data_IF_014490688540
#
_entry.id   IF_014490688540
#
_cell.length_a   1.000
_cell.length_b   1.000
_cell.length_c   1.000
_cell.angle_alpha   90.00
_cell.angle_beta   90.00
_cell.angle_gamma   90.00
#
_symmetry.space_group_name_H-M   'P 1'
#
loop_
_entity.id
_entity.type
_entity.pdbx_description
1 polymer ?
#
# COMPACT_ATOMS: atom_id res chain seq x y z
N UNK A 1 -24.80 12.01 -38.32
CA UNK A 1 -24.87 10.53 -37.36
C UNK A 1 -24.00 10.50 -35.82
N UNK A 2 -24.61 11.33 -35.37
CA UNK A 2 -24.23 10.90 -33.48
C UNK A 2 -25.24 9.78 -32.72
N UNK A 3 -24.16 8.64 -32.73
CA UNK A 3 -24.92 7.93 -31.80
C UNK A 3 -23.76 6.36 -31.93
N UNK A 4 -22.94 6.21 -30.65
CA UNK A 4 -23.57 6.03 -29.25
C UNK A 4 -21.77 5.65 -28.69
N UNK A 5 -21.51 6.73 -28.22
CA UNK A 5 -20.31 6.02 -26.96
C UNK A 5 -20.64 6.86 -25.91
N UNK A 6 -21.39 6.59 -24.98
CA UNK A 6 -21.70 7.25 -23.86
C UNK A 6 -20.96 6.27 -22.61
N UNK A 7 -20.19 6.58 -22.58
CA UNK A 7 -19.08 5.86 -21.81
C UNK A 7 -20.00 5.89 -20.76
N UNK A 8 -20.37 4.90 -19.73
CA UNK A 8 -21.04 4.76 -18.93
C UNK A 8 -19.76 5.51 -17.57
N UNK A 9 -20.36 7.05 -16.86
CA UNK A 9 -19.62 7.79 -16.21
C UNK A 9 -19.62 6.42 -14.84
N UNK A 10 -18.63 6.20 -14.54
CA UNK A 10 -18.70 4.86 -13.16
C UNK A 10 -18.72 6.26 -12.29
N UNK A 11 -20.13 5.72 -11.49
CA UNK A 11 -20.14 6.47 -10.24
C UNK A 11 -19.13 6.56 -9.21
N UNK A 12 -18.36 7.54 -9.00
CA UNK A 12 -17.26 7.08 -7.68
C UNK A 12 -18.37 7.21 -6.63
N UNK A 13 -19.40 7.55 -6.33
CA UNK A 13 -20.22 7.50 -4.78
C UNK A 13 -20.57 6.21 -4.86
N UNK A 14 -20.73 5.61 -5.76
CA UNK A 14 -21.27 3.91 -6.09
C UNK A 14 -20.00 2.95 -5.88
N UNK A 15 -19.32 3.38 -6.67
CA UNK A 15 -17.65 2.57 -6.45
C UNK A 15 -17.09 2.56 -5.10
N UNK A 16 -17.18 4.09 -4.68
CA UNK A 16 -16.97 3.69 -2.78
C UNK A 16 -17.85 2.69 -2.00
N UNK A 17 -19.01 3.31 -2.11
CA UNK A 17 -19.91 2.76 -1.67
C UNK A 17 -19.88 0.58 -1.61
N UNK A 18 -19.50 0.76 -2.69
CA UNK A 18 -19.21 -0.91 -3.11
C UNK A 18 -18.29 -1.81 -2.53
N UNK A 19 -16.70 -0.85 -2.95
CA UNK A 19 -15.97 -1.22 -2.20
C UNK A 19 -16.17 -1.16 -0.32
N UNK A 20 -16.63 0.10 0.42
CA UNK A 20 -16.69 -0.10 1.60
C UNK A 20 -18.07 -1.30 2.18
N UNK A 21 -18.65 -1.74 1.04
CA UNK A 21 -19.93 -2.84 1.98
C UNK A 21 -18.64 -4.02 2.51
N UNK A 22 -17.78 -4.50 1.92
CA UNK A 22 -17.21 -5.66 2.17
C UNK A 22 -16.11 -5.84 3.15
N UNK A 23 -15.26 -6.32 3.17
CA UNK A 23 -14.30 -6.67 4.49
C UNK A 23 -13.32 -6.16 4.21
N UNK A 24 -12.46 -5.67 5.92
CA UNK A 24 -11.44 -4.96 5.64
C UNK A 24 -10.27 -6.30 5.51
N UNK A 25 -10.57 -7.80 6.13
CA UNK A 25 -9.31 -8.82 6.04
C UNK A 25 -9.19 -9.10 4.68
N UNK A 26 -10.34 -8.58 3.28
CA UNK A 26 -10.34 -9.22 2.17
C UNK A 26 -10.66 -7.78 1.46
N UNK A 27 -9.65 -6.53 1.33
CA UNK A 27 -9.95 -5.57 0.33
C UNK A 27 -10.77 -5.88 -1.21
N UNK A 28 -10.98 -5.01 -1.82
CA UNK A 28 -11.45 -5.09 -3.02
C UNK A 28 -10.31 -4.41 -3.57
N UNK A 29 -8.87 -4.84 -3.94
CA UNK A 29 -8.23 -3.91 -4.09
C UNK A 29 -8.21 -3.87 -5.95
N UNK A 30 -8.99 -4.57 -6.29
CA UNK A 30 -9.50 -4.54 -7.80
C UNK A 30 -9.90 -2.83 -7.89
N UNK A 31 -10.91 -2.73 -7.19
CA UNK A 31 -11.72 -1.69 -7.18
C UNK A 31 -11.44 -0.79 -6.73
N UNK A 32 -10.23 -0.75 -5.17
CA UNK A 32 -9.67 0.36 -5.13
C UNK A 32 -8.38 0.70 -6.11
N UNK A 33 -7.83 0.32 -6.94
CA UNK A 33 -7.23 0.55 -7.83
C UNK A 33 -7.56 1.38 -8.80
N UNK A 34 -8.93 0.62 -9.25
CA UNK A 34 -9.42 1.30 -10.25
C UNK A 34 -9.83 2.82 -9.93
N UNK A 35 -10.18 2.97 -9.12
CA UNK A 35 -10.50 4.25 -8.26
C UNK A 35 -9.79 5.44 -7.83
N UNK A 36 -8.50 4.74 -7.50
CA UNK A 36 -7.03 5.76 -7.79
C UNK A 36 -6.49 6.17 -9.03
N UNK A 37 -6.80 5.16 -10.71
CA UNK A 37 -6.59 6.17 -11.79
C UNK A 37 -8.08 6.47 -12.07
N UNK A 38 -9.17 6.74 -11.25
CA UNK A 38 -10.40 7.62 -11.75
C UNK A 38 -10.08 8.87 -11.06
N UNK A 39 -9.42 8.97 -9.51
CA UNK A 39 -9.37 10.19 -8.88
C UNK A 39 -8.68 11.44 -9.69
N UNK A 40 -8.01 11.08 -10.90
CA UNK A 40 -7.55 12.32 -11.21
C UNK A 40 -8.22 13.16 -12.28
N UNK A 41 -9.24 13.19 -12.42
CA UNK A 41 -10.64 13.26 -12.90
C UNK A 41 -11.85 13.45 -12.02
N UNK A 42 -11.67 13.07 -10.54
CA UNK A 42 -13.06 12.89 -10.21
C UNK A 42 -12.61 13.02 -8.36
N UNK A 43 -11.48 13.55 -8.24
CA UNK A 43 -10.87 14.06 -6.73
C UNK A 43 -11.68 14.57 -5.55
N UNK A 44 -12.70 15.51 -6.44
CA UNK A 44 -13.50 16.38 -5.87
C UNK A 44 -14.94 15.38 -5.04
N UNK A 45 -15.46 14.64 -5.76
CA UNK A 45 -16.40 13.60 -5.70
C UNK A 45 -15.50 12.41 -4.83
N UNK A 46 -14.79 11.79 -4.76
CA UNK A 46 -14.09 10.88 -3.84
C UNK A 46 -13.94 11.39 -3.13
N UNK A 47 -13.36 12.18 -2.40
CA UNK A 47 -12.83 13.33 -1.51
C UNK A 47 -14.50 13.33 -0.77
N UNK A 48 -15.42 13.78 -0.99
CA UNK A 48 -16.80 13.87 -0.97
C UNK A 48 -17.56 12.62 -0.43
N UNK A 49 -17.25 11.93 -1.06
CA UNK A 49 -18.07 10.02 -1.03
C UNK A 49 -17.70 9.59 0.21
N UNK A 50 -15.72 9.59 0.15
CA UNK A 50 -15.50 9.33 1.47
C UNK A 50 -15.35 9.83 2.81
N UNK A 51 -15.82 11.18 2.57
CA UNK A 51 -16.46 12.24 3.67
C UNK A 51 -17.20 11.66 4.33
N UNK A 52 -18.71 11.35 3.34
CA UNK A 52 -20.10 10.29 3.76
C UNK A 52 -19.29 9.29 4.46
N UNK A 53 -19.03 8.91 3.91
CA UNK A 53 -18.76 7.28 4.68
C UNK A 53 -17.82 7.55 6.37
N UNK A 54 -17.02 8.14 5.92
CA UNK A 54 -16.54 8.21 7.69
C UNK A 54 -17.46 9.00 8.42
N UNK A 55 -18.08 10.10 8.05
CA UNK A 55 -19.07 10.59 9.05
C UNK A 55 -20.19 10.39 9.23
N UNK A 56 -20.59 9.01 8.90
CA UNK A 56 -22.10 8.21 8.99
C UNK A 56 -21.86 6.86 10.11
N UNK A 57 -22.58 7.72 11.22
CA UNK A 57 -22.64 7.33 12.09
C UNK A 57 -22.99 5.93 12.52
N UNK A 58 -23.87 5.31 11.39
CA UNK A 58 -24.73 3.92 11.09
C UNK A 58 -23.44 3.44 10.48
N UNK A 59 -22.89 3.50 9.92
CA UNK A 59 -21.73 2.52 9.25
C UNK A 59 -20.78 1.88 10.16
N UNK A 60 -20.78 0.50 10.20
CA UNK A 60 -20.00 -0.49 10.33
C UNK A 60 -18.82 0.24 10.75
N UNK A 61 -18.04 -1.19 11.64
CA UNK A 61 -16.61 -1.08 11.85
C UNK A 61 -15.63 -0.95 10.69
N UNK A 62 -16.67 -1.93 10.03
CA UNK A 62 -15.92 -2.89 8.47
C UNK A 62 -15.84 -1.19 7.40
N UNK A 63 -16.48 -1.14 7.57
CA UNK A 63 -17.54 0.67 6.19
C UNK A 63 -16.18 1.53 6.62
N UNK A 64 -16.08 1.94 7.84
CA UNK A 64 -15.16 3.01 8.28
C UNK A 64 -13.73 2.91 8.15
N UNK A 65 -13.28 1.64 8.47
CA UNK A 65 -11.82 0.75 8.18
C UNK A 65 -11.54 0.60 6.72
N UNK A 66 -12.53 0.67 5.90
CA UNK A 66 -12.16 0.32 4.54
C UNK A 66 -12.19 2.02 3.88
N UNK A 67 -12.88 2.97 4.16
CA UNK A 67 -12.77 4.01 4.00
C UNK A 67 -11.43 4.87 4.31
N UNK A 68 -10.92 4.42 5.45
CA UNK A 68 -9.72 5.19 5.95
C UNK A 68 -8.65 4.21 5.15
N UNK A 69 -8.71 2.78 4.67
CA UNK A 69 -7.93 1.71 4.23
C UNK A 69 -7.85 2.53 2.55
N UNK A 70 -9.36 3.01 1.87
CA UNK A 70 -9.21 4.02 0.69
C UNK A 70 -8.50 5.10 0.65
N UNK A 71 -8.76 6.14 1.59
CA UNK A 71 -8.42 7.14 1.74
C UNK A 71 -6.54 7.21 2.13
N UNK A 72 -6.18 6.41 2.31
CA UNK A 72 -4.81 6.36 2.51
C UNK A 72 -4.34 5.91 1.27
N UNK A 73 -4.81 4.56 0.73
CA UNK A 73 -4.36 3.95 -0.70
C UNK A 73 -4.32 4.97 -1.85
N UNK A 74 -5.34 5.88 -1.80
CA UNK A 74 -5.24 7.29 -3.23
C UNK A 74 -4.36 8.13 -2.63
N UNK A 75 -4.46 8.31 -1.66
CA UNK A 75 -3.09 9.56 -0.73
C UNK A 75 -2.13 8.91 -1.63
N UNK A 76 -1.04 7.64 -1.34
CA UNK A 76 -0.09 7.16 -1.74
C UNK A 76 0.25 6.94 -3.46
N UNK A 77 -1.21 6.66 -4.06
CA UNK A 77 -1.37 6.27 -5.67
C UNK A 77 -0.89 7.93 -6.29
N UNK A 78 -2.19 9.27 -5.97
CA UNK A 78 -2.59 10.01 -6.59
C UNK A 78 -1.66 11.39 -5.96
N UNK A 79 -0.53 11.75 -6.72
CA UNK A 79 -0.39 13.08 -6.03
C UNK A 79 -0.95 13.97 -6.01
N UNK A 80 -0.66 14.74 -5.22
CA UNK A 80 -1.31 15.71 -4.81
C UNK A 80 -2.96 15.67 -4.59
N UNK A 81 -3.59 14.84 -4.28
CA UNK A 81 -4.61 14.22 -4.08
C UNK A 81 -5.05 14.95 -2.55
N UNK A 82 -3.57 14.73 -1.39
CA UNK A 82 -3.30 15.93 -0.33
C UNK A 82 -3.91 17.11 -0.16
N UNK A 83 -4.32 17.52 -1.25
CA UNK A 83 -4.68 19.36 -1.40
C UNK A 83 -5.73 18.84 -0.78
N UNK A 84 -7.14 17.85 -1.71
CA UNK A 84 -8.64 17.86 -1.45
C UNK A 84 -9.05 17.19 0.09
N UNK A 85 -7.97 16.56 0.46
CA UNK A 85 -8.22 16.40 2.28
C UNK A 85 -7.95 17.40 3.07
N UNK A 86 -7.25 18.44 2.50
CA UNK A 86 -7.10 19.11 3.76
C UNK A 86 -7.86 20.28 3.59
N UNK A 87 -9.16 19.84 3.85
CA UNK A 87 -10.43 20.24 4.45
C UNK A 87 -10.52 20.09 5.35
N UNK A 88 -11.17 21.38 6.47
CA UNK A 88 -11.32 21.66 7.92
C UNK A 88 -12.67 20.53 7.70
N UNK A 89 -13.36 20.02 6.86
CA UNK A 89 -14.74 19.10 6.95
C UNK A 89 -14.34 17.91 6.52
N UNK A 90 -13.33 17.77 6.46
CA UNK A 90 -12.98 16.07 5.78
C UNK A 90 -11.98 15.63 7.04
N UNK A 91 -11.49 16.47 7.68
CA UNK A 91 -10.23 16.37 9.00
C UNK A 91 -11.15 16.82 10.20
N UNK A 92 -12.47 16.98 10.29
CA UNK A 92 -13.28 16.92 11.61
C UNK A 92 -13.94 15.29 11.51
N UNK A 93 -14.39 15.09 10.34
CA UNK A 93 -14.43 13.12 10.41
C UNK A 93 -13.87 12.39 10.75
N UNK A 94 -12.40 12.74 9.87
CA UNK A 94 -11.06 11.84 10.92
C UNK A 94 -11.08 12.23 12.59
N UNK A 95 -11.27 13.65 12.74
CA UNK A 95 -10.61 13.51 14.35
C UNK A 95 -11.95 13.17 14.96
N UNK A 96 -13.12 13.18 15.01
CA UNK A 96 -14.92 12.03 15.16
C UNK A 96 -14.11 10.76 15.78
N UNK A 97 -13.53 9.95 14.53
CA UNK A 97 -13.17 8.89 14.79
C UNK A 97 -12.33 8.73 16.13
N UNK A 98 -11.21 9.35 15.75
CA UNK A 98 -10.17 9.41 17.26
C UNK A 98 -11.13 9.28 18.79
N UNK A 99 -12.05 10.05 18.67
CA UNK A 99 -12.91 10.71 19.88
C UNK A 99 -14.01 9.37 20.04
N UNK A 100 -14.73 8.88 18.96
CA UNK A 100 -16.12 7.86 19.30
C UNK A 100 -16.03 6.57 18.55
N UNK A 101 -14.77 5.95 18.15
CA UNK A 101 -14.96 4.65 17.33
C UNK A 101 -14.07 4.00 18.00
N UNK A 102 -13.65 2.20 17.67
CA UNK A 102 -12.80 1.25 18.54
C UNK A 102 -11.50 1.50 18.18
N UNK A 103 -10.69 1.06 19.19
CA UNK A 103 -9.45 1.33 19.65
C UNK A 103 -8.97 0.94 18.31
N UNK A 104 -8.72 -0.11 16.99
CA UNK A 104 -8.60 -0.57 15.93
C UNK A 104 -8.52 0.56 15.12
N UNK A 105 -10.19 1.51 14.80
CA UNK A 105 -9.45 2.75 14.20
C UNK A 105 -9.96 4.07 14.60
N UNK A 106 -9.78 3.96 15.87
CA UNK A 106 -8.44 5.39 16.40
C UNK A 106 -7.57 5.12 16.20
N UNK A 107 -6.98 4.42 16.75
CA UNK A 107 -5.17 4.06 16.22
C UNK A 107 -5.04 3.98 15.11
N UNK A 108 -6.02 3.89 13.80
CA UNK A 108 -5.37 4.10 12.25
C UNK A 108 -5.96 5.56 12.00
N UNK A 109 -6.74 6.17 12.33
CA UNK A 109 -7.08 7.83 11.97
C UNK A 109 -6.12 8.44 12.76
N UNK A 110 -5.33 8.32 13.66
CA UNK A 110 -4.75 8.56 14.73
C UNK A 110 -2.92 8.30 14.16
N UNK A 111 -2.44 7.84 13.49
CA UNK A 111 -1.71 7.35 12.68
C UNK A 111 -1.80 8.33 11.56
N UNK A 112 -2.73 7.97 11.10
CA UNK A 112 -2.78 8.72 9.59
C UNK A 112 -2.95 10.08 9.91
N UNK A 113 -3.32 10.73 10.76
CA UNK A 113 -3.15 12.30 10.96
C UNK A 113 -1.39 12.67 11.54
N UNK A 114 -0.78 11.57 12.43
CA UNK A 114 0.40 12.01 12.10
C UNK A 114 1.33 12.18 11.10
N UNK A 115 0.99 10.71 10.17
CA UNK A 115 1.51 10.68 8.79
C UNK A 115 1.51 12.05 8.29
N UNK A 116 0.21 12.25 7.89
CA UNK A 116 -0.09 13.51 7.67
C UNK A 116 0.53 14.83 7.63
N UNK A 117 0.76 14.96 8.82
CA UNK A 117 1.72 16.86 9.49
C UNK A 117 2.97 16.21 9.25
N UNK A 118 3.24 15.19 8.77
CA UNK A 118 4.95 14.86 9.13
C UNK A 118 5.05 15.11 7.37
N UNK A 119 4.24 13.73 6.44
CA UNK A 119 5.19 14.00 5.16
C UNK A 119 4.38 15.10 4.37
N UNK A 120 3.04 16.02 4.72
CA UNK A 120 2.87 17.50 3.84
C UNK A 120 2.87 18.38 4.76
N UNK A 121 4.37 18.99 5.49
CA UNK A 121 4.69 20.13 6.17
C UNK A 121 3.87 21.35 5.44
N UNK A 122 3.84 21.87 4.20
CA UNK A 122 3.24 22.97 3.21
C UNK A 122 1.86 23.14 3.64
N UNK A 123 1.16 22.01 4.32
CA UNK A 123 -0.51 21.87 4.56
C UNK A 123 -0.31 22.51 5.81
N UNK A 124 -0.61 23.30 6.33
CA UNK A 124 -0.47 24.55 7.88
C UNK A 124 -1.70 22.93 8.71
N UNK A 125 -2.79 22.61 7.94
CA UNK A 125 -4.35 22.52 8.18
C UNK A 125 -3.51 20.99 8.83
N UNK A 126 -3.05 20.36 8.32
CA UNK A 126 -2.90 18.76 8.87
C UNK A 126 -1.68 18.76 10.46
N UNK A 127 -0.89 19.57 10.64
CA UNK A 127 -0.19 20.18 11.46
C UNK A 127 -1.09 20.21 12.62
N UNK A 128 -1.75 21.37 12.48
CA UNK A 128 -2.71 21.97 13.16
C UNK A 128 -3.22 21.15 13.87
N UNK A 129 -4.14 20.56 12.96
CA UNK A 129 -5.35 19.39 13.26
C UNK A 129 -4.12 18.18 14.53
N UNK A 130 -3.09 17.86 13.94
CA UNK A 130 -2.53 16.73 14.62
C UNK A 130 -2.03 17.23 16.12
N UNK A 131 -1.28 18.70 15.77
CA UNK A 131 -0.88 19.24 17.32
C UNK A 131 -2.29 19.89 18.59
N UNK A 132 -3.65 20.00 17.89
CA UNK A 132 -4.22 20.15 19.03
C UNK A 132 -5.00 19.22 19.85
N UNK A 133 -4.69 17.55 18.69
CA UNK A 133 -5.38 16.37 19.08
C UNK A 133 -4.13 15.88 20.37
N UNK A 134 -2.79 16.38 19.89
CA UNK A 134 -2.18 16.36 21.31
C UNK A 134 -1.90 16.91 22.63
N UNK A 135 -2.06 18.34 22.14
CA UNK A 135 -2.53 19.53 23.41
C UNK A 135 -4.05 18.39 24.36
N UNK A 136 -4.89 18.08 23.63
CA UNK A 136 -5.96 17.42 24.14
C UNK A 136 -5.76 15.78 24.57
N UNK A 137 -4.66 15.83 24.52
CA UNK A 137 -3.86 14.43 25.30
C UNK A 137 -4.17 13.24 24.57
N UNK A 138 -4.34 13.16 23.57
CA UNK A 138 -4.80 12.04 22.37
C UNK A 138 -3.11 11.33 21.99
N UNK A 139 -3.07 10.34 22.36
CA UNK A 139 -1.74 9.50 22.08
C UNK A 139 -1.61 9.40 20.91
N UNK A 140 -0.22 8.64 20.32
CA UNK A 140 -0.20 8.95 19.07
C UNK A 140 1.06 7.86 18.81
N UNK A 141 1.35 7.12 17.96
CA UNK A 141 2.20 6.02 17.56
C UNK A 141 3.86 6.49 17.80
N UNK A 142 4.62 5.77 18.83
CA UNK A 142 5.41 6.12 18.73
C UNK A 142 6.41 6.02 17.35
N UNK A 143 6.67 7.01 16.32
CA UNK A 143 7.67 6.95 15.31
C UNK A 143 9.22 6.51 15.78
N UNK A 144 9.88 5.51 15.27
CA UNK A 144 10.71 5.53 15.48
C UNK A 144 12.20 5.84 15.55
N UNK A 145 12.43 7.01 16.83
CA UNK A 145 13.75 7.65 16.83
C UNK A 145 14.77 7.22 16.18
N UNK A 146 15.20 7.90 14.98
CA UNK A 146 16.68 8.05 14.91
C UNK A 146 17.56 8.48 15.80
N UNK A 147 18.42 7.48 16.52
CA UNK A 147 18.91 7.94 17.84
C UNK A 147 20.03 8.40 17.58
N UNK A 148 19.66 10.04 17.92
CA UNK A 148 20.87 11.10 18.29
C UNK A 148 21.07 11.83 19.12
N UNK A 149 21.01 11.77 20.23
CA UNK A 149 22.17 12.70 21.41
C UNK A 149 20.91 13.00 22.45
N UNK A 150 20.84 12.26 23.50
CA UNK A 150 20.66 13.20 24.86
C UNK A 150 22.40 13.44 25.07
N UNK A 151 22.34 14.95 25.46
CA UNK A 151 23.18 15.60 26.78
C UNK A 151 23.32 17.06 26.51
N UNK A 152 22.60 17.09 28.29
CA UNK A 152 23.20 18.60 28.81
C UNK A 152 23.11 20.37 28.31
N UNK A 153 22.23 20.85 29.53
CA UNK A 153 22.91 22.13 29.68
C UNK A 153 24.16 22.49 29.78
N UNK A 154 23.98 23.77 29.33
CA UNK A 154 24.47 25.17 29.50
C UNK A 154 24.74 26.43 28.98
N UNK A 155 24.66 27.86 29.38
CA UNK A 155 25.26 29.00 28.88
C UNK A 155 25.22 29.55 27.95
N UNK A 156 24.38 30.85 27.80
CA UNK A 156 24.36 31.84 27.54
C UNK A 156 25.38 32.21 25.82
N UNK A 157 24.70 33.25 25.50
CA UNK A 157 24.70 34.56 24.44
C UNK A 157 25.32 34.61 23.17
N UNK A 158 24.44 35.03 22.61
CA UNK A 158 25.08 36.34 21.53
C UNK A 158 25.20 36.28 19.56
N UNK A 159 24.21 37.10 19.37
CA UNK A 159 24.50 37.61 18.04
C UNK A 159 24.37 36.69 16.82
N UNK A 160 23.46 37.01 15.96
CA UNK A 160 23.20 37.25 14.14
C UNK A 160 24.15 38.26 13.33
N UNK A 161 23.79 38.55 12.67
CA UNK A 161 23.81 37.67 11.33
C UNK A 161 24.83 36.86 10.39
N UNK A 162 24.40 36.46 9.36
CA UNK A 162 24.64 37.07 7.44
C UNK A 162 25.42 35.89 6.84
N UNK A 163 24.20 35.29 5.89
CA UNK A 163 24.39 34.97 4.19
C UNK A 163 25.58 34.63 3.92
N UNK A 164 25.63 33.44 3.67
CA UNK A 164 25.90 33.03 1.98
C UNK A 164 25.97 31.60 1.77
N UNK A 165 25.16 31.34 1.32
CA UNK A 165 25.30 29.78 0.56
C UNK A 165 26.08 29.41 0.02
N UNK A 166 25.56 28.34 0.14
CA UNK A 166 26.58 26.83 -0.28
C UNK A 166 25.84 25.54 -0.64
N UNK A 167 26.04 25.13 -2.07
CA UNK A 167 24.81 24.20 -2.20
C UNK A 167 25.58 22.69 -2.34
N UNK A 168 24.67 22.02 -1.46
CA UNK A 168 25.01 20.52 -1.39
C UNK A 168 23.82 19.83 -0.52
N UNK A 169 23.06 19.01 -1.95
CA UNK A 169 22.15 18.13 -1.58
C UNK A 169 22.71 16.66 -1.28
N UNK A 170 22.19 16.11 -0.20
CA UNK A 170 22.14 14.95 0.24
C UNK A 170 20.76 14.47 -0.39
N UNK A 171 21.01 13.52 -1.22
CA UNK A 171 20.10 12.19 -1.88
C UNK A 171 19.52 11.46 -0.58
N UNK A 172 18.27 11.87 -0.50
CA UNK A 172 17.51 11.29 0.17
C UNK A 172 17.21 9.93 -0.64
N UNK A 173 18.14 8.78 0.07
CA UNK A 173 17.28 7.24 -0.44
C UNK A 173 16.20 7.09 0.32
N UNK A 174 15.11 7.35 -0.21
CA UNK A 174 13.61 6.67 0.07
C UNK A 174 14.03 5.56 0.74
N UNK A 175 13.38 5.15 1.52
CA UNK A 175 13.13 3.60 2.54
C UNK A 175 11.60 3.40 1.15
N UNK A 176 11.86 2.19 0.93
CA UNK A 176 10.86 2.23 0.16
C UNK A 176 9.46 2.07 0.96
N UNK A 177 8.35 2.51 1.30
CA UNK A 177 6.82 1.90 1.75
C UNK A 177 6.66 0.54 1.58
N UNK A 178 6.54 0.40 2.50
CA UNK A 178 5.94 -1.04 3.15
C UNK A 178 5.28 -1.69 2.04
N UNK A 179 3.68 -0.44 1.68
CA UNK A 179 2.99 -1.13 0.92
C UNK A 179 3.85 -1.16 -0.87
N UNK A 180 4.62 -0.44 -0.83
CA UNK A 180 5.34 -0.58 -2.22
C UNK A 180 5.82 -1.71 -1.80
N UNK A 181 6.76 -2.25 -1.03
CA UNK A 181 7.42 -3.41 -1.12
C UNK A 181 6.55 -4.86 -1.02
N UNK A 182 5.10 -4.36 -0.65
CA UNK A 182 4.05 -5.73 -0.88
C UNK A 182 3.71 -6.08 -2.25
N UNK A 183 3.29 -4.47 -2.82
CA UNK A 183 2.88 -3.92 -4.02
C UNK A 183 4.34 -4.89 -5.38
N UNK A 184 5.37 -4.66 -5.10
CA UNK A 184 6.95 -5.34 -5.55
C UNK A 184 6.51 -6.92 -5.49
N UNK A 185 6.38 -7.02 -4.24
CA UNK A 185 6.36 -8.83 -3.96
C UNK A 185 5.19 -9.03 -4.72
N UNK A 186 4.16 -8.75 -4.79
CA UNK A 186 2.69 -8.89 -5.65
C UNK A 186 3.04 -9.39 -7.15
N UNK A 187 4.03 -8.25 -7.22
CA UNK A 187 4.12 -7.99 -9.13
C UNK A 187 5.05 -9.41 -9.38
N UNK A 188 6.37 -9.16 -8.00
CA UNK A 188 7.15 -10.70 -8.16
C UNK A 188 6.54 -11.64 -8.21
N UNK A 189 5.85 -11.86 -7.46
CA UNK A 189 4.98 -13.39 -7.59
C UNK A 189 3.96 -13.40 -8.79
N UNK A 190 3.32 -12.58 -8.73
CA UNK A 190 2.83 -12.51 -10.75
C UNK A 190 4.50 -13.13 -12.17
N UNK A 191 5.23 -12.56 -12.15
CA UNK A 191 6.11 -12.66 -12.98
C UNK A 191 6.57 -14.65 -12.93
N UNK A 192 6.56 -14.78 -11.48
CA UNK A 192 6.97 -16.10 -11.13
C UNK A 192 5.75 -16.89 -11.82
N UNK A 193 4.78 -16.68 -11.62
CA UNK A 193 3.14 -17.48 -12.31
C UNK A 193 3.40 -17.61 -13.96
N UNK A 194 3.51 -16.27 -14.40
CA UNK A 194 3.96 -16.32 -15.55
C UNK A 194 5.14 -17.35 -16.25
N UNK A 195 6.19 -17.19 -15.46
CA UNK A 195 7.49 -17.80 -15.55
C UNK A 195 6.78 -19.52 -16.23
N UNK A 196 6.11 -19.80 -14.90
CA UNK A 196 5.80 -21.17 -14.44
C UNK A 196 4.89 -21.85 -15.73
N UNK A 197 3.72 -20.88 -16.02
CA UNK A 197 3.57 -21.27 -17.35
C UNK A 197 4.27 -21.01 -18.50
N UNK A 198 4.92 -20.42 -18.71
CA UNK A 198 5.72 -20.39 -19.95
C UNK A 198 6.63 -21.88 -20.14
N UNK A 199 7.11 -22.08 -19.01
CA UNK A 199 7.66 -22.94 -18.35
C UNK A 199 7.02 -24.58 -18.78
N UNK A 200 5.29 -24.68 -18.55
CA UNK A 200 4.56 -25.58 -18.66
C UNK A 200 4.49 -25.47 -19.91
N UNK A 201 4.26 -24.77 -21.08
CA UNK A 201 4.20 -24.43 -22.31
C UNK A 201 4.94 -24.78 -23.36
N UNK A 202 6.51 -24.46 -23.01
CA UNK A 202 7.51 -24.58 -23.48
C UNK A 202 8.00 -26.50 -23.34
N UNK A 203 7.75 -27.12 -22.11
CA UNK A 203 7.46 -28.74 -21.74
C UNK A 203 6.48 -29.27 -22.86
N UNK A 204 5.27 -29.12 -23.15
CA UNK A 204 4.27 -29.07 -23.74
C UNK A 204 4.60 -29.43 -25.02
N UNK A 205 5.13 -28.04 -25.53
CA UNK A 205 5.74 -28.14 -26.81
C UNK A 205 6.91 -28.81 -27.41
N UNK A 206 7.63 -29.02 -26.48
CA UNK A 206 9.20 -29.39 -26.80
C UNK A 206 9.10 -31.03 -26.45
N UNK A 207 7.90 -31.65 -26.07
CA UNK A 207 7.88 -33.14 -26.46
C UNK A 207 8.31 -33.92 -27.70
N UNK A 208 8.76 -32.94 -28.87
CA UNK A 208 9.37 -33.40 -30.61
C UNK A 208 10.60 -32.56 -30.16
N UNK A 209 11.64 -33.12 -30.24
CA UNK A 209 13.13 -32.78 -30.66
C UNK A 209 14.28 -32.07 -29.78
N UNK A 210 14.96 -32.67 -30.07
CA UNK A 210 16.48 -32.60 -29.09
C UNK A 210 17.34 -31.26 -29.18
N UNK A 211 16.76 -29.96 -29.20
CA UNK A 211 17.56 -28.74 -29.39
C UNK A 211 17.20 -27.53 -28.70
N UNK A 212 15.68 -27.52 -28.43
CA UNK A 212 15.39 -26.24 -27.52
C UNK A 212 15.62 -26.61 -26.15
N UNK A 213 16.45 -27.25 -25.57
CA UNK A 213 16.53 -27.42 -24.07
C UNK A 213 17.17 -26.49 -23.51
N UNK A 214 17.29 -25.16 -24.12
CA UNK A 214 18.29 -23.99 -23.28
C UNK A 214 17.17 -23.16 -22.43
N UNK A 215 16.03 -22.91 -23.62
CA UNK A 215 14.88 -21.69 -22.91
C UNK A 215 14.41 -22.67 -21.70
N UNK A 216 14.00 -23.78 -22.09
CA UNK A 216 13.40 -24.20 -20.95
C UNK A 216 14.67 -24.52 -19.84
N UNK A 217 15.37 -24.79 -19.42
CA UNK A 217 16.45 -24.83 -18.37
C UNK A 217 17.10 -23.11 -17.88
N UNK A 218 16.72 -22.11 -19.12
CA UNK A 218 16.66 -21.03 -18.30
C UNK A 218 15.58 -20.35 -17.46
N UNK A 219 14.54 -20.94 -18.27
CA UNK A 219 13.08 -20.66 -16.82
C UNK A 219 13.16 -21.79 -15.62
N UNK A 220 13.94 -22.67 -15.45
CA UNK A 220 14.19 -23.63 -14.69
C UNK A 220 14.97 -22.96 -13.76
N UNK A 221 15.94 -22.81 -13.74
CA UNK A 221 17.31 -22.14 -12.98
C UNK A 221 16.91 -20.42 -12.76
N UNK A 222 16.19 -20.00 -13.55
CA UNK A 222 15.25 -18.76 -12.60
C UNK A 222 14.04 -18.85 -11.79
N UNK A 223 13.56 -19.73 -11.85
CA UNK A 223 12.37 -20.39 -10.75
C UNK A 223 13.45 -21.16 -9.76
N UNK A 224 14.33 -21.96 -10.18
CA UNK A 224 14.87 -22.53 -8.43
C UNK A 224 15.76 -21.24 -8.51
N UNK A 225 16.17 -19.97 -8.91
CA UNK A 225 16.51 -19.20 -7.48
C UNK A 225 15.57 -18.25 -6.56
N UNK A 226 14.13 -18.43 -7.18
CA UNK A 226 13.37 -18.03 -6.56
C UNK A 226 12.69 -18.76 -5.35
N UNK A 227 13.17 -20.19 -5.21
CA UNK A 227 12.92 -20.77 -4.12
C UNK A 227 13.53 -20.39 -3.17
N UNK A 228 14.68 -20.12 -2.51
CA UNK A 228 15.09 -19.50 -0.84
C UNK A 228 14.11 -18.10 -0.86
N UNK A 229 13.87 -17.58 -1.43
CA UNK A 229 13.18 -16.24 -1.32
C UNK A 229 11.66 -16.71 -1.12
N UNK A 230 11.07 -17.60 -1.75
CA UNK A 230 9.62 -18.25 -1.49
C UNK A 230 9.76 -18.73 -0.26
N UNK A 231 10.57 -19.60 0.11
CA UNK A 231 10.22 -20.55 1.77
C UNK A 231 10.76 -19.53 2.85
N UNK A 232 11.16 -18.30 2.74
CA UNK A 232 11.38 -17.01 3.67
C UNK A 232 10.11 -16.16 3.92
N UNK A 233 8.84 -16.50 2.42
CA UNK A 233 7.66 -15.84 2.35
C UNK A 233 6.51 -16.34 3.29
N UNK A 234 6.76 -17.78 2.99
CA UNK A 234 5.87 -18.60 3.73
C UNK A 234 6.00 -19.31 5.20
N UNK A 235 8.01 -18.53 5.29
CA UNK A 235 7.86 -18.91 6.92
C UNK A 235 6.89 -17.47 7.48
N UNK A 236 7.36 -16.35 6.89
CA UNK A 236 6.53 -15.32 7.28
C UNK A 236 5.44 -14.95 7.26
N UNK A 237 4.37 -15.63 6.14
CA UNK A 237 3.24 -15.91 6.07
C UNK A 237 2.56 -16.92 7.22
N UNK A 238 3.13 -18.18 7.35
CA UNK A 238 3.25 -18.86 8.74
C UNK A 238 3.57 -18.56 9.81
N UNK A 239 4.39 -17.31 10.03
CA UNK A 239 4.47 -16.39 11.38
C UNK A 239 3.01 -15.38 11.73
N UNK A 240 2.12 -15.38 10.71
CA UNK A 240 1.21 -14.55 10.87
C UNK A 240 1.43 -12.66 10.07
N UNK A 241 2.81 -12.70 9.66
CA UNK A 241 3.32 -11.60 8.80
C UNK A 241 2.39 -10.95 7.52
N UNK A 242 1.87 -12.28 6.97
CA UNK A 242 1.64 -12.16 5.54
C UNK A 242 0.20 -12.37 5.39
N UNK A 243 -0.46 -12.02 4.99
CA UNK A 243 -2.09 -12.63 4.51
C UNK A 243 -2.38 -13.68 3.77
N UNK A 244 -3.55 -14.39 4.50
CA UNK A 244 -3.35 -15.65 4.12
C UNK A 244 -3.97 -15.86 2.82
N UNK A 245 -4.38 -15.00 2.10
CA UNK A 245 -4.18 -15.07 0.22
C UNK A 245 -2.64 -15.10 -0.38
N UNK A 246 -2.06 -14.02 0.10
CA UNK A 246 -0.65 -14.20 -0.03
C UNK A 246 0.25 -15.38 0.11
N UNK A 247 -0.17 -15.98 1.56
CA UNK A 247 0.53 -17.04 1.98
C UNK A 247 -0.04 -18.24 1.24
N UNK A 248 -1.18 -18.66 0.65
CA UNK A 248 -2.02 -19.18 0.03
C UNK A 248 -0.75 -19.30 -1.63
N UNK A 249 -1.04 -18.18 -2.25
CA UNK A 249 -0.37 -17.59 -3.61
C UNK A 249 1.17 -18.47 -3.69
N UNK A 250 1.89 -18.19 -1.99
CA UNK A 250 3.03 -18.41 -2.04
C UNK A 250 3.83 -20.31 -2.26
N UNK A 251 2.43 -20.89 -1.08
CA UNK A 251 1.85 -22.30 -1.36
C UNK A 251 1.93 -22.67 -2.39
N UNK A 252 1.01 -22.18 -3.46
CA UNK A 252 0.57 -22.70 -4.14
C UNK A 252 1.99 -22.79 -5.86
N UNK A 253 2.55 -21.82 -5.44
CA UNK A 253 3.79 -21.33 -6.43
C UNK A 253 5.02 -22.59 -5.75
N UNK A 254 5.09 -22.65 -4.60
CA UNK A 254 6.12 -23.92 -4.14
C UNK A 254 5.67 -25.15 -4.72
N UNK A 255 4.23 -25.45 -4.72
CA UNK A 255 3.95 -26.81 -4.43
C UNK A 255 4.26 -27.24 -6.38
N UNK A 256 3.94 -26.02 -7.13
CA UNK A 256 4.00 -26.40 -8.46
C UNK A 256 5.96 -26.01 -9.09
N UNK A 257 6.44 -25.46 -8.33
CA UNK A 257 7.91 -25.67 -8.31
C UNK A 257 8.64 -27.06 -7.62
N UNK A 258 8.17 -27.62 -6.72
CA UNK A 258 8.25 -28.73 -6.21
C UNK A 258 7.69 -29.83 -7.24
N UNK A 259 6.79 -30.09 -7.93
CA UNK A 259 6.29 -30.47 -8.84
C UNK A 259 7.02 -30.54 -10.08
N UNK A 260 7.50 -29.47 -10.99
CA UNK A 260 8.43 -29.55 -11.36
C UNK A 260 9.62 -29.64 -11.76
N UNK A 261 10.14 -29.68 -10.36
CA UNK A 261 11.40 -30.24 -10.35
C UNK A 261 11.48 -32.18 -10.08
N UNK A 262 10.76 -32.28 -9.55
CA UNK A 262 10.39 -34.01 -9.77
C UNK A 262 10.14 -34.47 -10.73
N UNK A 263 9.11 -33.77 -12.02
CA UNK A 263 9.48 -33.98 -13.28
C UNK A 263 10.87 -34.40 -13.70
N UNK A 264 11.64 -33.00 -13.63
CA UNK A 264 12.97 -33.39 -14.38
C UNK A 264 13.61 -34.58 -13.78
N UNK A 265 13.42 -34.64 -12.54
CA UNK A 265 14.21 -35.79 -12.00
C UNK A 265 14.18 -36.85 -12.82
N UNK A 266 12.35 -37.13 -12.76
CA UNK A 266 11.82 -38.17 -13.51
C UNK A 266 12.54 -38.07 -14.97
N UNK A 267 12.33 -37.01 -15.88
CA UNK A 267 12.60 -36.84 -17.30
C UNK A 267 13.86 -37.10 -17.48
N UNK A 268 14.89 -36.80 -16.87
CA UNK A 268 16.28 -37.05 -16.89
C UNK A 268 17.19 -38.27 -16.67
N UNK A 269 16.40 -39.55 -16.01
CA UNK A 269 16.80 -40.63 -16.00
C UNK A 269 16.52 -41.68 -17.15
#
# INVERSE_FOLDING_TARGET
MASSYVEAVQDISSLIDTICSGEVSNPDWINILELCDLVTSSAEQTTRSLQRVLGHRQHDENSISLALLVTESVLNNCPGFYNHLASRLFLQEVVALVDHSSPAVQERATRMLQDWAANYPDQSIFRDTYQQLRVQGVSFPSTPASPSSITSRDFAASVLPATAIDEAKPVATMSPSLAAEFQKLHQDLVTVQEKIQTYQTLVALGARGDDDNHDVEDVLDFLQQCQPRMNSLIEAGLAGKLDERTLEICLTVCNVQSSIQELKRVCCR
#
